data_IF_801192737036
#
_entry.id   IF_801192737036
#
_cell.length_a   1.000
_cell.length_b   1.000
_cell.length_c   1.000
_cell.angle_alpha   90.00
_cell.angle_beta   90.00
_cell.angle_gamma   90.00
#
_symmetry.space_group_name_H-M   'P 1'
#
loop_
_entity.id
_entity.type
_entity.pdbx_description
1 polymer ?
2 non-polymer ?
3 water ?
#
# COMPACT_ATOMS: atom_id res chain seq x y z
N UNK A 1 19.64 -18.95 6.60
CA UNK A 1 18.62 -18.10 5.93
C UNK A 1 19.18 -16.75 5.36
N UNK A 2 18.77 -16.39 4.14
CA UNK A 2 19.06 -15.06 3.50
C UNK A 2 18.76 -13.86 4.45
N UNK A 3 19.35 -12.67 4.23
CA UNK A 3 19.03 -11.52 5.16
C UNK A 3 17.55 -11.10 5.11
N UNK A 4 16.98 -10.74 6.26
CA UNK A 4 15.56 -10.43 6.36
C UNK A 4 15.29 -9.10 5.64
N UNK A 5 14.03 -8.82 5.23
CA UNK A 5 13.89 -7.60 4.40
C UNK A 5 14.32 -6.28 5.03
N UNK A 6 14.24 -6.11 6.36
CA UNK A 6 14.61 -4.84 6.99
C UNK A 6 16.12 -4.65 7.17
N UNK A 7 16.88 -5.71 6.85
CA UNK A 7 18.32 -5.64 6.70
C UNK A 7 18.74 -5.30 5.26
N UNK A 8 17.95 -5.76 4.28
CA UNK A 8 18.15 -5.40 2.85
C UNK A 8 17.68 -3.99 2.44
N UNK A 9 16.54 -3.57 2.99
CA UNK A 9 15.89 -2.30 2.69
C UNK A 9 15.91 -1.48 3.93
N UNK A 10 15.79 -0.18 3.70
CA UNK A 10 15.71 0.77 4.77
C UNK A 10 14.24 0.90 5.18
N UNK A 11 13.91 0.29 6.31
CA UNK A 11 12.54 0.24 6.73
C UNK A 11 12.41 0.99 8.05
N UNK A 12 13.36 1.91 8.32
CA UNK A 12 13.39 2.66 9.57
C UNK A 12 12.16 3.61 9.69
N UNK A 13 11.54 3.94 8.55
CA UNK A 13 10.32 4.74 8.49
C UNK A 13 9.09 4.00 7.98
N UNK A 14 8.99 2.72 8.33
CA UNK A 14 7.75 1.92 8.09
C UNK A 14 7.47 1.01 9.28
N UNK A 15 6.20 0.66 9.48
CA UNK A 15 5.82 -0.42 10.35
C UNK A 15 5.09 -1.45 9.46
N UNK A 16 4.92 -2.68 9.93
CA UNK A 16 4.35 -3.72 9.12
C UNK A 16 3.07 -4.20 9.74
N UNK A 17 2.01 -4.25 8.96
CA UNK A 17 0.71 -4.73 9.42
C UNK A 17 0.43 -6.09 8.81
N UNK A 18 -0.01 -7.03 9.64
CA UNK A 18 -0.02 -8.48 9.35
C UNK A 18 -1.44 -9.03 9.23
N UNK A 19 -1.58 -10.16 8.54
CA UNK A 19 -2.86 -10.81 8.47
C UNK A 19 -2.99 -12.03 9.42
N UNK A 20 -2.28 -12.01 10.56
CA UNK A 20 -2.45 -13.03 11.57
C UNK A 20 -3.79 -12.80 12.27
N UNK A 21 -4.14 -13.72 13.16
CA UNK A 21 -5.37 -13.68 13.97
C UNK A 21 -5.60 -12.31 14.53
N UNK A 22 -4.61 -11.84 15.30
CA UNK A 22 -4.79 -10.60 16.03
C UNK A 22 -4.30 -9.37 15.31
N UNK A 23 -4.34 -9.41 13.98
CA UNK A 23 -3.66 -8.42 13.13
C UNK A 23 -2.49 -7.72 13.81
N UNK A 24 -1.32 -8.35 13.84
CA UNK A 24 -0.18 -7.76 14.54
C UNK A 24 0.54 -6.70 13.72
N UNK A 25 1.18 -5.76 14.40
CA UNK A 25 1.98 -4.70 13.78
C UNK A 25 3.40 -4.73 14.30
N UNK A 26 4.37 -4.95 13.40
CA UNK A 26 5.78 -4.99 13.74
C UNK A 26 6.31 -3.57 13.60
N UNK A 27 6.92 -3.05 14.69
CA UNK A 27 7.42 -1.70 14.70
C UNK A 27 8.60 -1.60 13.71
N UNK A 28 9.01 -0.38 13.37
CA UNK A 28 10.26 -0.13 12.61
C UNK A 28 11.45 -0.76 13.29
N UNK A 29 11.54 -0.66 14.60
CA UNK A 29 12.67 -1.17 15.33
C UNK A 29 12.85 -2.68 15.09
N UNK A 30 11.75 -3.41 15.18
CA UNK A 30 11.77 -4.82 15.00
C UNK A 30 12.01 -5.21 13.52
N UNK A 31 11.51 -4.43 12.58
CA UNK A 31 11.81 -4.64 11.17
C UNK A 31 13.30 -4.55 10.95
N UNK A 32 13.91 -3.53 11.57
CA UNK A 32 15.36 -3.33 11.55
C UNK A 32 16.20 -4.43 12.18
N UNK A 33 15.73 -5.05 13.27
CA UNK A 33 16.42 -6.25 13.87
C UNK A 33 16.42 -7.45 12.94
N UNK A 34 15.61 -7.41 11.89
CA UNK A 34 15.52 -8.54 10.98
C UNK A 34 14.26 -9.36 11.15
N UNK A 35 13.15 -8.79 11.61
CA UNK A 35 11.85 -9.52 11.52
C UNK A 35 11.58 -10.20 10.16
N UNK A 36 11.29 -11.50 10.22
CA UNK A 36 10.81 -12.23 9.09
C UNK A 36 9.79 -13.28 9.58
N UNK A 37 8.74 -13.56 8.79
CA UNK A 37 7.84 -14.70 9.07
C UNK A 37 7.28 -15.24 7.75
N UNK A 38 6.26 -16.12 7.83
CA UNK A 38 5.59 -16.65 6.62
C UNK A 38 4.89 -15.51 5.85
N UNK A 39 4.60 -14.43 6.57
CA UNK A 39 3.98 -13.21 6.01
C UNK A 39 4.89 -12.22 5.34
N UNK A 40 6.18 -12.28 5.63
CA UNK A 40 7.11 -11.20 5.26
C UNK A 40 8.52 -11.81 5.25
N UNK A 41 9.14 -11.96 4.09
CA UNK A 41 10.40 -12.64 3.99
C UNK A 41 11.13 -12.20 2.77
N UNK A 42 12.42 -12.46 2.74
CA UNK A 42 13.27 -12.16 1.59
C UNK A 42 13.26 -13.43 0.73
N UNK A 43 12.86 -13.32 -0.53
CA UNK A 43 12.81 -14.47 -1.43
C UNK A 43 14.19 -14.64 -2.11
N UNK A 44 14.36 -15.72 -2.86
CA UNK A 44 15.69 -16.12 -3.35
C UNK A 44 16.25 -15.11 -4.30
N UNK A 45 15.36 -14.35 -4.96
CA UNK A 45 15.77 -13.25 -5.81
C UNK A 45 16.03 -11.93 -5.08
N UNK A 46 16.05 -11.98 -3.74
CA UNK A 46 16.19 -10.78 -2.91
C UNK A 46 14.92 -9.98 -2.59
N UNK A 47 13.81 -10.20 -3.29
CA UNK A 47 12.63 -9.36 -3.14
C UNK A 47 12.10 -9.37 -1.70
N UNK A 48 11.61 -8.23 -1.24
CA UNK A 48 10.80 -8.19 -0.02
C UNK A 48 9.36 -8.74 -0.28
N UNK A 49 8.99 -9.91 0.24
CA UNK A 49 7.72 -10.61 -0.17
C UNK A 49 6.55 -10.70 0.90
N UNK A 50 5.19 -10.45 0.61
CA UNK A 50 3.80 -10.71 1.46
C UNK A 50 3.27 -11.83 1.01
N UNK A 51 2.98 -12.60 2.01
CA UNK A 51 2.05 -13.62 1.81
C UNK A 51 0.93 -13.16 2.75
N UNK A 52 -0.30 -13.12 2.24
CA UNK A 52 -1.45 -12.94 3.08
C UNK A 52 -2.52 -13.92 2.58
N UNK A 53 -3.10 -14.66 3.52
CA UNK A 53 -4.28 -15.50 3.23
C UNK A 53 -5.61 -14.77 3.35
N UNK A 54 -6.63 -15.19 2.57
CA UNK A 54 -7.95 -14.52 2.56
C UNK A 54 -8.72 -14.74 3.92
N UNK A 55 -8.31 -15.78 4.63
CA UNK A 55 -8.86 -16.14 5.95
C UNK A 55 -8.10 -15.47 7.11
N UNK A 56 -7.22 -14.52 6.78
CA UNK A 56 -6.46 -13.83 7.82
C UNK A 56 -7.27 -12.81 8.59
N UNK A 57 -6.61 -12.15 9.55
CA UNK A 57 -7.26 -11.22 10.42
C UNK A 57 -7.48 -9.93 9.70
N UNK A 58 -8.58 -9.26 10.02
CA UNK A 58 -8.89 -7.95 9.46
C UNK A 58 -9.25 -7.05 10.61
N UNK A 59 -8.74 -5.82 10.63
CA UNK A 59 -8.98 -4.90 11.73
C UNK A 59 -10.00 -3.84 11.44
N UNK A 60 -10.32 -3.08 12.48
CA UNK A 60 -11.34 -2.02 12.53
C UNK A 60 -11.56 -1.13 11.30
N UNK A 61 -10.49 -0.68 10.65
CA UNK A 61 -10.69 0.16 9.45
C UNK A 61 -10.12 -0.41 8.15
N UNK A 62 -10.54 -1.66 7.91
CA UNK A 62 -10.08 -2.53 6.80
C UNK A 62 -11.17 -3.60 6.73
N UNK A 63 -11.65 -3.87 5.52
CA UNK A 63 -12.65 -4.96 5.35
C UNK A 63 -11.94 -6.32 5.07
N UNK A 64 -10.66 -6.22 4.67
CA UNK A 64 -9.80 -7.30 4.17
C UNK A 64 -8.46 -7.44 4.89
N UNK A 65 -7.87 -8.67 4.84
CA UNK A 65 -6.56 -8.96 5.47
C UNK A 65 -5.41 -8.30 4.66
N UNK A 66 -4.29 -8.05 5.33
CA UNK A 66 -3.13 -7.44 4.67
C UNK A 66 -1.81 -7.90 5.30
N UNK A 67 -0.77 -7.94 4.48
CA UNK A 67 0.61 -7.95 4.93
C UNK A 67 1.17 -6.73 4.20
N UNK A 68 1.28 -5.61 4.90
CA UNK A 68 1.47 -4.32 4.23
C UNK A 68 2.22 -3.32 5.07
N UNK A 69 3.11 -2.58 4.42
CA UNK A 69 3.89 -1.51 5.08
C UNK A 69 3.07 -0.22 5.21
N UNK A 70 3.21 0.43 6.35
CA UNK A 70 2.49 1.66 6.62
C UNK A 70 3.58 2.74 6.95
N UNK A 71 3.62 3.86 6.23
CA UNK A 71 4.66 4.84 6.40
C UNK A 71 4.59 5.48 7.78
N UNK A 72 5.75 5.54 8.42
CA UNK A 72 5.90 6.20 9.72
C UNK A 72 6.96 7.32 9.62
N UNK A 73 6.53 8.52 9.27
CA UNK A 73 7.41 9.70 9.44
C UNK A 73 8.11 9.70 10.83
N UNK A 74 7.33 9.43 11.88
CA UNK A 74 7.87 9.29 13.23
C UNK A 74 7.68 7.83 13.64
N UNK A 75 8.77 7.02 13.67
CA UNK A 75 8.54 5.58 14.00
C UNK A 75 7.75 5.33 15.31
N UNK A 76 7.78 6.27 16.25
CA UNK A 76 7.12 6.11 17.55
C UNK A 76 5.76 6.82 17.67
N UNK A 77 5.24 7.39 16.56
CA UNK A 77 3.99 8.16 16.64
C UNK A 77 3.26 8.15 15.30
N UNK A 78 2.28 7.26 15.16
CA UNK A 78 1.55 7.11 13.88
C UNK A 78 0.62 8.29 13.58
N UNK A 79 0.57 9.26 14.51
CA UNK A 79 -0.18 10.52 14.29
C UNK A 79 0.64 11.56 13.51
N UNK A 80 1.95 11.35 13.39
CA UNK A 80 2.78 12.20 12.54
C UNK A 80 2.72 11.71 11.06
N UNK A 81 2.01 12.50 10.23
CA UNK A 81 1.72 12.25 8.81
C UNK A 81 1.79 13.55 7.98
N UNK A 82 1.75 13.43 6.66
CA UNK A 82 1.95 14.61 5.83
C UNK A 82 0.64 15.16 5.23
N UNK A 83 0.70 16.35 4.64
CA UNK A 83 -0.52 16.90 4.10
C UNK A 83 -0.46 17.28 2.64
N UNK A 84 -1.46 18.03 2.22
CA UNK A 84 -1.71 18.29 0.81
C UNK A 84 -0.68 19.23 0.22
N UNK A 85 0.04 20.02 1.03
CA UNK A 85 0.91 21.06 0.48
C UNK A 85 2.28 20.45 0.40
N UNK A 86 3.07 20.92 -0.56
CA UNK A 86 4.40 20.38 -0.78
C UNK A 86 4.31 19.16 -1.66
N UNK A 87 5.44 18.48 -1.75
CA UNK A 87 5.57 17.34 -2.62
C UNK A 87 5.96 16.14 -1.80
N UNK A 88 5.18 15.05 -1.98
CA UNK A 88 5.41 13.74 -1.35
C UNK A 88 5.30 12.56 -2.35
N UNK A 89 6.34 11.75 -2.44
CA UNK A 89 6.53 10.78 -3.52
C UNK A 89 6.96 9.39 -3.02
N UNK A 90 6.31 8.36 -3.52
CA UNK A 90 6.75 7.00 -3.28
C UNK A 90 7.06 6.44 -4.65
N UNK A 91 8.16 5.73 -4.74
CA UNK A 91 8.51 5.00 -5.95
C UNK A 91 8.82 3.57 -5.53
N UNK A 92 8.37 2.64 -6.35
CA UNK A 92 8.64 1.29 -6.07
C UNK A 92 8.71 0.51 -7.35
N UNK A 93 9.41 -0.60 -7.32
CA UNK A 93 9.29 -1.58 -8.36
C UNK A 93 8.86 -2.89 -7.72
N UNK A 94 7.98 -3.62 -8.41
CA UNK A 94 7.44 -4.81 -7.81
C UNK A 94 6.86 -5.80 -8.79
N UNK A 95 6.38 -6.92 -8.26
CA UNK A 95 5.61 -7.82 -9.10
C UNK A 95 4.61 -8.52 -8.19
N UNK A 96 3.46 -8.83 -8.75
CA UNK A 96 2.48 -9.61 -8.02
C UNK A 96 2.60 -11.04 -8.52
N UNK A 97 2.80 -12.00 -7.62
CA UNK A 97 3.11 -13.36 -8.08
C UNK A 97 1.95 -14.37 -7.98
N UNK A 98 1.09 -14.17 -6.99
CA UNK A 98 -0.05 -15.04 -6.74
C UNK A 98 -1.25 -14.19 -6.28
N UNK A 99 -2.44 -14.46 -6.82
CA UNK A 99 -3.69 -13.77 -6.50
C UNK A 99 -4.63 -14.69 -5.70
N UNK A 100 -5.60 -14.08 -4.95
CA UNK A 100 -6.55 -14.96 -4.32
C UNK A 100 -7.60 -15.35 -5.38
N UNK A 101 -8.61 -16.13 -5.02
CA UNK A 101 -9.64 -16.52 -5.97
C UNK A 101 -10.45 -15.34 -6.56
N UNK A 102 -10.54 -14.20 -5.83
CA UNK A 102 -11.07 -12.94 -6.42
C UNK A 102 -10.25 -12.41 -7.59
N UNK A 103 -8.96 -12.76 -7.63
CA UNK A 103 -8.04 -12.26 -8.67
C UNK A 103 -7.65 -10.79 -8.49
N UNK A 104 -7.75 -10.28 -7.27
CA UNK A 104 -7.56 -8.88 -7.03
C UNK A 104 -6.86 -8.62 -5.69
N UNK A 105 -5.81 -7.81 -5.75
CA UNK A 105 -5.15 -7.33 -4.53
C UNK A 105 -4.83 -5.84 -4.74
N UNK A 106 -4.45 -5.18 -3.65
CA UNK A 106 -3.96 -3.80 -3.65
C UNK A 106 -2.51 -3.80 -3.22
N UNK A 107 -1.67 -3.13 -4.01
CA UNK A 107 -0.23 -3.21 -3.89
C UNK A 107 0.46 -1.91 -3.42
N UNK A 108 -0.25 -0.78 -3.49
CA UNK A 108 0.21 0.46 -2.88
C UNK A 108 -1.00 1.34 -2.57
N UNK A 109 -0.85 2.28 -1.64
CA UNK A 109 -1.92 3.24 -1.30
C UNK A 109 -1.34 4.61 -0.93
N UNK A 110 -2.18 5.65 -0.97
CA UNK A 110 -2.05 6.76 -0.05
C UNK A 110 -3.35 6.72 0.75
N UNK A 111 -3.20 6.56 2.07
CA UNK A 111 -4.35 6.54 2.94
C UNK A 111 -4.50 7.83 3.73
N UNK A 112 -5.75 8.28 3.85
CA UNK A 112 -6.08 9.41 4.70
C UNK A 112 -6.13 9.00 6.15
N UNK A 113 -5.94 9.99 7.01
CA UNK A 113 -6.03 9.81 8.46
C UNK A 113 -6.50 11.12 9.08
N UNK A 114 -7.26 11.07 10.18
CA UNK A 114 -7.64 12.35 10.79
C UNK A 114 -6.46 12.91 11.59
N UNK A 115 -6.45 14.20 11.85
CA UNK A 115 -5.42 14.84 12.68
C UNK A 115 -5.19 14.11 14.03
N UNK A 116 -6.27 13.56 14.61
CA UNK A 116 -6.21 12.87 15.91
C UNK A 116 -5.86 11.37 15.83
N UNK A 117 -5.55 10.91 14.61
CA UNK A 117 -5.18 9.52 14.31
C UNK A 117 -6.37 8.63 13.99
N UNK A 118 -7.57 9.17 14.05
CA UNK A 118 -8.75 8.33 13.80
C UNK A 118 -8.89 8.04 12.28
N UNK A 119 -9.65 6.96 12.01
CA UNK A 119 -9.99 6.49 10.67
C UNK A 119 -10.47 7.61 9.71
N UNK A 120 -9.93 7.62 8.48
CA UNK A 120 -10.40 8.47 7.39
C UNK A 120 -10.36 7.62 6.09
N UNK A 121 -10.83 8.16 4.95
CA UNK A 121 -10.80 7.25 3.80
C UNK A 121 -9.44 7.08 3.14
N UNK A 122 -9.33 6.01 2.33
CA UNK A 122 -8.17 5.90 1.50
C UNK A 122 -8.23 7.00 0.42
N UNK A 123 -7.07 7.50 0.01
CA UNK A 123 -7.05 8.48 -1.08
C UNK A 123 -6.65 7.84 -2.43
N UNK A 124 -5.56 7.09 -2.46
CA UNK A 124 -5.16 6.38 -3.68
C UNK A 124 -5.06 4.88 -3.35
N UNK A 125 -5.64 4.02 -4.18
CA UNK A 125 -5.44 2.58 -4.07
C UNK A 125 -4.92 2.05 -5.41
N UNK A 126 -3.79 1.33 -5.40
CA UNK A 126 -3.25 0.68 -6.62
C UNK A 126 -3.85 -0.72 -6.68
N UNK A 127 -4.93 -0.86 -7.46
CA UNK A 127 -5.67 -2.12 -7.51
C UNK A 127 -5.12 -3.02 -8.65
N UNK A 128 -4.50 -4.13 -8.27
CA UNK A 128 -3.88 -5.06 -9.22
C UNK A 128 -4.80 -6.26 -9.55
N UNK A 129 -5.10 -6.40 -10.82
CA UNK A 129 -5.58 -7.67 -11.41
C UNK A 129 -4.64 -8.09 -12.53
N UNK A 130 -4.64 -9.35 -12.85
CA UNK A 130 -3.81 -9.82 -13.95
C UNK A 130 -4.22 -9.05 -15.24
N UNK A 131 -3.33 -8.14 -15.69
CA UNK A 131 -3.55 -7.42 -16.93
C UNK A 131 -4.45 -6.20 -16.78
N UNK A 132 -4.91 -5.90 -15.56
CA UNK A 132 -5.66 -4.63 -15.29
C UNK A 132 -5.17 -4.02 -13.95
N UNK A 133 -4.49 -2.87 -14.03
CA UNK A 133 -4.11 -2.04 -12.86
C UNK A 133 -4.95 -0.76 -12.82
N UNK A 134 -5.69 -0.58 -11.74
CA UNK A 134 -6.52 0.58 -11.60
C UNK A 134 -6.00 1.42 -10.44
N UNK A 135 -5.38 2.57 -10.75
CA UNK A 135 -4.96 3.52 -9.71
C UNK A 135 -6.14 4.39 -9.36
N UNK A 136 -6.95 3.98 -8.39
CA UNK A 136 -8.18 4.65 -8.03
C UNK A 136 -7.88 5.81 -7.09
N UNK A 137 -8.51 6.96 -7.34
CA UNK A 137 -8.35 8.13 -6.48
C UNK A 137 -9.72 8.49 -5.94
N UNK A 138 -9.86 8.62 -4.61
CA UNK A 138 -11.13 9.04 -4.01
C UNK A 138 -11.47 10.53 -4.33
N UNK A 139 -12.76 10.81 -4.49
CA UNK A 139 -13.21 12.18 -4.76
C UNK A 139 -13.63 12.96 -3.51
N UNK A 140 -14.46 12.31 -2.67
CA UNK A 140 -14.96 12.87 -1.42
C UNK A 140 -14.17 12.52 -0.16
N UNK A 141 -13.65 13.57 0.46
CA UNK A 141 -12.93 13.50 1.72
C UNK A 141 -13.76 12.92 2.82
N UNK A 142 -15.09 12.96 2.68
CA UNK A 142 -15.86 12.33 3.74
C UNK A 142 -15.92 10.82 3.57
N UNK A 143 -15.55 10.30 2.39
CA UNK A 143 -15.55 8.87 2.19
C UNK A 143 -16.77 8.32 1.45
N UNK A 144 -17.68 9.19 1.01
CA UNK A 144 -18.83 8.72 0.22
C UNK A 144 -18.45 8.82 -1.27
N UNK A 145 -19.37 8.44 -2.15
CA UNK A 145 -19.18 8.67 -3.59
C UNK A 145 -18.27 7.63 -4.23
N UNK A 146 -18.02 7.80 -5.53
CA UNK A 146 -17.19 6.87 -6.29
C UNK A 146 -15.75 7.40 -6.46
N UNK A 147 -14.85 6.53 -6.95
CA UNK A 147 -13.46 6.89 -7.22
C UNK A 147 -13.27 7.34 -8.66
N UNK A 148 -12.21 8.10 -8.92
CA UNK A 148 -11.77 8.35 -10.29
C UNK A 148 -10.94 7.10 -10.57
N UNK A 149 -11.29 6.41 -11.64
CA UNK A 149 -10.61 5.21 -12.03
C UNK A 149 -9.51 5.59 -13.04
N UNK A 150 -8.36 4.94 -12.95
CA UNK A 150 -7.20 5.18 -13.81
C UNK A 150 -6.58 3.86 -14.28
N UNK A 151 -6.92 3.42 -15.49
CA UNK A 151 -6.65 2.06 -15.89
C UNK A 151 -5.41 2.00 -16.73
N UNK A 152 -4.60 0.98 -16.43
CA UNK A 152 -3.34 0.66 -17.16
C UNK A 152 -3.46 -0.78 -17.58
N UNK A 153 -3.11 -1.06 -18.83
CA UNK A 153 -3.26 -2.44 -19.32
C UNK A 153 -1.92 -3.13 -19.56
N UNK A 154 -1.94 -4.45 -19.67
CA UNK A 154 -0.75 -5.23 -20.08
C UNK A 154 0.21 -5.59 -18.96
N UNK A 155 -0.12 -5.25 -17.71
CA UNK A 155 0.75 -5.65 -16.63
C UNK A 155 0.24 -6.99 -16.08
N UNK A 156 0.95 -8.08 -16.42
CA UNK A 156 0.49 -9.44 -16.13
C UNK A 156 0.91 -9.92 -14.75
N UNK A 157 0.20 -10.92 -14.25
CA UNK A 157 0.65 -11.65 -13.13
C UNK A 157 2.09 -12.00 -13.40
N UNK A 158 3.02 -11.70 -12.46
CA UNK A 158 4.44 -12.08 -12.68
C UNK A 158 5.37 -11.10 -13.39
N UNK A 159 4.82 -10.09 -14.06
CA UNK A 159 5.61 -9.02 -14.65
C UNK A 159 6.16 -8.07 -13.58
N UNK A 160 7.38 -7.60 -13.79
CA UNK A 160 7.94 -6.53 -12.97
C UNK A 160 7.28 -5.24 -13.43
N UNK A 161 6.79 -4.43 -12.48
CA UNK A 161 6.33 -3.07 -12.81
C UNK A 161 7.03 -1.98 -11.99
N UNK A 162 7.03 -0.76 -12.53
CA UNK A 162 7.56 0.41 -11.83
C UNK A 162 6.41 1.35 -11.54
N UNK A 163 6.30 1.75 -10.28
CA UNK A 163 5.18 2.61 -9.87
C UNK A 163 5.66 3.89 -9.19
N UNK A 164 4.99 5.01 -9.48
CA UNK A 164 5.12 6.21 -8.69
C UNK A 164 3.78 6.77 -8.24
N UNK A 165 3.73 7.23 -6.99
CA UNK A 165 2.57 7.94 -6.46
C UNK A 165 3.12 9.22 -5.83
N UNK A 166 2.73 10.34 -6.35
CA UNK A 166 3.20 11.63 -5.88
C UNK A 166 2.00 12.51 -5.56
N UNK A 167 2.07 13.24 -4.44
CA UNK A 167 1.13 14.31 -4.21
C UNK A 167 1.91 15.62 -4.26
N UNK A 168 1.51 16.54 -5.15
CA UNK A 168 2.02 17.92 -5.13
C UNK A 168 0.85 18.89 -4.99
N UNK A 169 0.89 19.68 -3.91
CA UNK A 169 -0.11 20.70 -3.67
C UNK A 169 -1.51 20.22 -3.96
N UNK A 170 -1.88 19.11 -3.31
CA UNK A 170 -3.24 18.56 -3.44
C UNK A 170 -3.66 17.99 -4.81
N UNK A 171 -2.68 17.74 -5.68
CA UNK A 171 -2.93 16.97 -6.90
C UNK A 171 -2.25 15.61 -6.80
N UNK A 172 -2.99 14.55 -7.09
CA UNK A 172 -2.39 13.21 -7.08
C UNK A 172 -1.90 12.86 -8.48
N UNK A 173 -0.68 12.33 -8.56
CA UNK A 173 -0.09 11.88 -9.82
C UNK A 173 0.23 10.38 -9.72
N UNK A 174 -0.48 9.56 -10.50
CA UNK A 174 -0.35 8.09 -10.44
C UNK A 174 0.35 7.57 -11.71
N UNK A 175 1.45 6.82 -11.57
CA UNK A 175 2.30 6.44 -12.72
C UNK A 175 2.63 4.98 -12.65
N UNK A 176 2.23 4.19 -13.66
CA UNK A 176 2.77 2.85 -13.94
C UNK A 176 3.66 2.88 -15.15
N UNK A 177 4.91 2.45 -15.00
CA UNK A 177 5.78 2.18 -16.15
C UNK A 177 5.86 3.38 -17.08
N UNK A 178 6.04 4.57 -16.52
CA UNK A 178 6.19 5.78 -17.32
C UNK A 178 4.92 6.44 -17.89
N UNK A 179 3.77 5.85 -17.60
CA UNK A 179 2.43 6.41 -17.96
C UNK A 179 1.82 7.12 -16.72
N UNK A 180 1.73 8.45 -16.74
CA UNK A 180 1.27 9.26 -15.57
C UNK A 180 -0.11 9.81 -15.80
N UNK A 181 -1.04 9.58 -14.84
CA UNK A 181 -2.36 10.22 -14.89
C UNK A 181 -2.45 11.16 -13.69
N UNK A 182 -3.29 12.18 -13.75
CA UNK A 182 -3.46 13.02 -12.56
C UNK A 182 -4.91 13.27 -12.15
N UNK A 183 -5.09 13.56 -10.87
CA UNK A 183 -6.39 13.91 -10.34
C UNK A 183 -6.20 14.98 -9.29
N UNK A 184 -6.82 16.15 -9.51
CA UNK A 184 -6.78 17.27 -8.60
C UNK A 184 -7.81 17.07 -7.49
N UNK A 185 -7.45 16.24 -6.50
CA UNK A 185 -8.36 15.90 -5.39
C UNK A 185 -8.75 17.08 -4.44
N UNK A 186 -7.78 17.92 -4.11
CA UNK A 186 -8.00 19.15 -3.32
C UNK A 186 -8.83 20.20 -4.14
N UNK A 187 -8.66 20.26 -5.48
CA UNK A 187 -9.59 21.06 -6.32
C UNK A 187 -11.00 20.48 -6.48
N UNK A 188 -11.12 19.17 -6.41
CA UNK A 188 -12.43 18.57 -6.38
C UNK A 188 -13.16 18.75 -5.03
N UNK A 189 -12.42 18.77 -3.90
CA UNK A 189 -13.05 18.87 -2.56
C UNK A 189 -12.04 19.43 -1.55
N UNK A 190 -12.21 20.71 -1.18
CA UNK A 190 -11.36 21.39 -0.16
C UNK A 190 -11.28 20.70 1.22
N UNK A 191 -12.23 19.84 1.52
CA UNK A 191 -12.16 19.00 2.74
C UNK A 191 -10.91 18.12 2.87
N UNK A 192 -10.31 17.75 1.74
CA UNK A 192 -9.04 17.02 1.75
C UNK A 192 -7.90 17.81 2.47
N UNK A 193 -8.06 19.12 2.60
CA UNK A 193 -7.08 19.97 3.30
C UNK A 193 -7.10 19.69 4.77
N UNK A 194 -8.22 19.16 5.24
CA UNK A 194 -8.46 18.90 6.66
C UNK A 194 -7.95 17.53 7.10
N UNK A 195 -7.40 16.76 6.16
CA UNK A 195 -6.93 15.41 6.47
C UNK A 195 -5.45 15.33 6.26
N UNK A 196 -4.81 14.33 6.84
CA UNK A 196 -3.37 14.04 6.62
C UNK A 196 -3.26 12.71 5.86
N UNK A 197 -2.02 12.32 5.50
CA UNK A 197 -1.80 11.22 4.54
C UNK A 197 -0.50 10.54 4.87
N UNK A 198 -0.46 9.25 4.54
CA UNK A 198 0.74 8.41 4.58
C UNK A 198 0.68 7.36 3.46
N UNK A 199 1.83 6.93 3.01
CA UNK A 199 1.96 5.86 2.05
C UNK A 199 1.83 4.44 2.66
N UNK A 200 1.48 3.48 1.80
CA UNK A 200 1.37 2.07 2.13
C UNK A 200 1.87 1.25 0.91
N UNK A 201 2.55 0.14 1.14
CA UNK A 201 2.96 -0.74 0.05
C UNK A 201 3.11 -2.13 0.61
N UNK A 202 2.52 -3.10 -0.09
CA UNK A 202 2.74 -4.51 0.22
C UNK A 202 1.64 -5.32 -0.44
N UNK A 203 0.85 -5.99 0.37
CA UNK A 203 -0.19 -6.97 -0.11
C UNK A 203 -1.46 -6.87 0.69
N UNK A 204 -2.42 -6.12 0.15
CA UNK A 204 -3.72 -5.94 0.82
C UNK A 204 -4.69 -6.77 0.01
N UNK A 205 -5.10 -7.94 0.51
CA UNK A 205 -5.65 -8.97 -0.36
C UNK A 205 -7.17 -8.78 -0.46
N UNK A 206 -7.70 -8.46 -1.67
CA UNK A 206 -9.13 -8.14 -1.77
C UNK A 206 -10.00 -9.38 -1.92
N UNK A 207 -10.01 -10.19 -0.88
CA UNK A 207 -10.73 -11.43 -0.86
C UNK A 207 -10.65 -11.89 0.58
N UNK A 208 -11.80 -12.15 1.19
CA UNK A 208 -11.85 -12.61 2.56
C UNK A 208 -12.76 -13.85 2.66
N UNK A 209 -12.89 -14.58 1.57
CA UNK A 209 -13.65 -15.80 1.55
C UNK A 209 -12.86 -16.99 2.09
N UNK A 210 -13.57 -17.93 2.69
CA UNK A 210 -12.99 -19.07 3.33
C UNK A 210 -12.22 -19.93 2.39
N UNK A 211 -12.63 -19.93 1.15
CA UNK A 211 -11.95 -20.65 0.09
C UNK A 211 -11.13 -19.80 -0.88
N UNK A 212 -10.83 -18.58 -0.50
CA UNK A 212 -10.10 -17.64 -1.34
C UNK A 212 -8.63 -17.90 -1.63
N UNK A 213 -7.96 -18.68 -0.82
CA UNK A 213 -6.56 -18.94 -1.01
C UNK A 213 -5.67 -17.90 -0.34
N UNK A 214 -4.72 -17.35 -1.07
CA UNK A 214 -3.71 -16.42 -0.56
C UNK A 214 -3.04 -15.61 -1.67
N UNK A 215 -2.34 -14.50 -1.35
CA UNK A 215 -1.73 -13.69 -2.37
C UNK A 215 -0.27 -13.49 -1.99
N UNK A 216 0.57 -13.35 -2.99
CA UNK A 216 2.01 -13.09 -2.81
C UNK A 216 2.28 -11.87 -3.64
N UNK A 217 2.84 -10.86 -2.98
CA UNK A 217 3.33 -9.68 -3.72
C UNK A 217 4.77 -9.37 -3.29
N UNK A 218 5.54 -8.81 -4.22
CA UNK A 218 6.95 -8.52 -4.02
C UNK A 218 7.31 -7.07 -4.32
N UNK A 219 8.30 -6.58 -3.58
CA UNK A 219 8.95 -5.30 -3.88
C UNK A 219 10.45 -5.48 -4.00
N UNK A 220 11.01 -4.93 -5.07
CA UNK A 220 12.45 -4.95 -5.30
C UNK A 220 13.15 -3.61 -4.96
N UNK A 221 12.37 -2.54 -4.95
CA UNK A 221 12.81 -1.24 -4.51
C UNK A 221 11.58 -0.51 -3.93
N UNK A 222 11.85 0.36 -2.95
CA UNK A 222 10.84 1.14 -2.28
C UNK A 222 11.53 2.33 -1.63
N UNK A 223 11.13 3.53 -2.01
CA UNK A 223 11.62 4.76 -1.41
C UNK A 223 10.50 5.80 -1.35
N UNK A 224 10.63 6.67 -0.33
CA UNK A 224 9.70 7.77 -0.10
C UNK A 224 10.52 9.08 0.03
N UNK A 225 10.02 10.12 -0.62
CA UNK A 225 10.68 11.40 -0.68
C UNK A 225 9.65 12.49 -0.40
N UNK A 226 10.00 13.37 0.54
CA UNK A 226 9.12 14.47 0.95
C UNK A 226 9.72 15.83 0.66
N UNK A 227 9.69 16.23 -0.61
CA UNK A 227 10.15 17.54 -1.06
C UNK A 227 9.40 18.77 -0.43
#
# INVERSE_FOLDING_TARGET
>A
PAAAPGKNFDLSHWKLQLPDANTTEISSANLGLGYTSQYFYTDTDGAMTFWAPTTGGTTACSSYPRSELREMLDPSNSKVNWGWQGTHTMKLSGKTVQLPSSGKIIVAQIHGIMDDGTCAPPLVKAVFQDGQLDMQVKQNSDGTGSDVHNYFTGIKLGDLYNMEIRVTDGVAYVTMNGDTRSVDFVGKDAGWKNLKYYFKAGNYVQDNTSTGGSAIAKLYSLSVSHSNLEHHHHHH
#
